data_IF_350850438630
#
_entry.id   IF_350850438630
#
_cell.length_a   1.000
_cell.length_b   1.000
_cell.length_c   1.000
_cell.angle_alpha   90.00
_cell.angle_beta   90.00
_cell.angle_gamma   90.00
#
_symmetry.space_group_name_H-M   'P 1'
#
loop_
_entity.id
_entity.type
_entity.pdbx_description
1 polymer ?
#
# COMPACT_ATOMS: atom_id res chain seq x y z
N UNK A 1 3.02 -8.02 -25.15
CA UNK A 1 2.59 -8.72 -24.70
C UNK A 1 1.72 -7.98 -23.84
N UNK A 2 0.57 -8.12 -23.99
CA UNK A 2 -0.62 -7.59 -23.63
C UNK A 2 -1.38 -8.42 -22.48
N UNK A 3 -1.30 -9.12 -22.57
CA UNK A 3 -1.88 -10.10 -21.71
C UNK A 3 -1.28 -10.00 -19.91
N UNK A 4 0.20 -9.57 -20.23
CA UNK A 4 0.46 -9.39 -19.07
C UNK A 4 -0.04 -7.89 -18.56
N UNK A 5 -0.64 -6.61 -18.93
CA UNK A 5 -1.35 -5.92 -18.28
C UNK A 5 -2.66 -6.41 -17.49
N UNK A 6 -3.38 -7.27 -18.50
CA UNK A 6 -4.84 -7.66 -18.09
C UNK A 6 -4.05 -8.61 -16.62
N UNK A 7 -2.69 -9.05 -16.38
CA UNK A 7 -2.32 -9.92 -15.48
C UNK A 7 -2.15 -8.60 -14.14
N UNK A 8 -1.51 -7.74 -14.71
CA UNK A 8 -1.39 -6.70 -13.43
C UNK A 8 -2.63 -5.96 -13.10
N UNK A 9 -3.50 -6.07 -13.93
CA UNK A 9 -4.85 -5.58 -13.62
C UNK A 9 -5.32 -6.51 -12.70
N UNK A 10 -5.24 -7.35 -12.42
CA UNK A 10 -5.99 -8.33 -11.15
C UNK A 10 -6.56 -7.76 -10.03
N UNK A 11 -7.72 -8.10 -10.22
CA UNK A 11 -9.05 -7.28 -9.20
C UNK A 11 -8.20 -7.43 -7.71
N UNK A 12 -8.47 -6.39 -6.86
CA UNK A 12 -8.24 -6.39 -5.64
C UNK A 12 -8.98 -7.66 -4.89
N UNK A 13 -9.98 -8.64 -5.45
CA UNK A 13 -10.73 -9.57 -5.02
C UNK A 13 -9.57 -11.24 -4.76
N UNK A 14 -8.89 -10.88 -5.84
CA UNK A 14 -7.56 -11.87 -6.02
C UNK A 14 -7.35 -12.89 -4.76
N UNK A 15 -7.48 -12.01 -3.75
CA UNK A 15 -7.16 -13.01 -2.37
C UNK A 15 -7.72 -13.02 -1.64
N UNK A 16 -9.14 -13.26 -1.75
CA UNK A 16 -10.80 -13.66 -1.06
C UNK A 16 -11.00 -14.55 -1.00
N UNK A 17 -10.13 -15.73 -2.13
CA UNK A 17 -10.85 -17.12 -2.15
C UNK A 17 -10.18 -17.66 -0.96
N UNK A 18 -9.89 -17.10 -0.21
CA UNK A 18 -9.13 -17.85 0.86
C UNK A 18 -9.87 -17.77 2.57
N UNK A 19 -10.45 -16.39 2.11
CA UNK A 19 -11.40 -15.75 3.59
C UNK A 19 -12.57 -16.20 3.36
N UNK A 20 -12.78 -17.04 4.47
CA UNK A 20 -13.71 -17.94 4.77
C UNK A 20 -14.97 -16.77 5.62
N UNK A 21 -14.79 -16.00 5.33
CA UNK A 21 -15.58 -15.12 7.06
C UNK A 21 -16.10 -14.24 6.25
N UNK A 22 -15.47 -13.32 4.95
CA UNK A 22 -16.02 -12.47 4.15
C UNK A 22 -16.35 -11.32 5.10
N UNK A 23 -15.32 -10.99 5.87
CA UNK A 23 -14.71 -9.63 6.52
C UNK A 23 -13.88 -8.91 5.02
N UNK A 24 -13.36 -9.81 4.83
CA UNK A 24 -12.28 -9.23 3.89
C UNK A 24 -12.94 -8.78 2.51
N UNK A 25 -14.04 -9.77 2.33
CA UNK A 25 -14.61 -9.05 1.00
C UNK A 25 -15.20 -7.44 1.68
N UNK A 26 -16.01 -7.37 2.38
CA UNK A 26 -16.33 -6.56 3.22
C UNK A 26 -15.56 -4.99 2.40
N UNK A 27 -14.38 -5.19 3.43
CA UNK A 27 -13.68 -4.01 2.94
C UNK A 27 -12.98 -4.26 1.24
N UNK A 28 -12.89 -4.96 0.60
CA UNK A 28 -12.57 -5.12 -0.20
C UNK A 28 -13.75 -4.51 -1.11
N UNK A 29 -14.73 -4.52 -1.04
CA UNK A 29 -16.12 -3.86 -1.75
C UNK A 29 -15.93 -2.51 -1.64
N UNK A 30 -15.31 -2.16 -0.23
CA UNK A 30 -15.37 -0.70 0.47
C UNK A 30 -14.19 0.11 -0.64
N UNK A 31 -13.18 -0.49 -0.45
CA UNK A 31 -11.92 0.14 -0.87
C UNK A 31 -12.23 0.25 -2.72
N UNK A 32 -12.79 -0.85 -3.31
CA UNK A 32 -12.87 -1.05 -4.72
C UNK A 32 -13.81 -0.06 -5.56
N UNK A 33 -14.67 0.76 -4.39
CA UNK A 33 -15.10 2.18 -4.29
C UNK A 33 -15.02 3.10 -4.67
N UNK A 34 -13.15 3.04 -3.54
CA UNK A 34 -12.74 4.38 -3.91
C UNK A 34 -11.73 4.64 -5.14
N UNK A 35 -11.88 5.89 -5.85
CA UNK A 35 -11.60 6.49 -6.52
C UNK A 35 -10.83 7.84 -6.78
N UNK A 36 -11.40 8.98 -5.74
CA UNK A 36 -11.11 9.86 -5.73
C UNK A 36 -9.39 10.35 -5.55
N UNK A 37 -8.69 9.86 -6.30
CA UNK A 37 -6.86 10.07 -6.18
C UNK A 37 -6.70 10.63 -7.18
N UNK A 38 -5.74 11.56 -6.99
CA UNK A 38 -5.14 12.51 -8.09
C UNK A 38 -3.76 12.03 -8.58
N UNK A 39 -3.47 12.34 -9.55
CA UNK A 39 -2.09 11.92 -10.47
C UNK A 39 -1.00 11.91 -9.36
N UNK A 40 -1.21 12.62 -8.35
CA UNK A 40 0.17 12.73 -7.65
C UNK A 40 -0.02 11.94 -6.38
N UNK A 41 -0.92 10.60 -6.10
CA UNK A 41 -1.10 10.15 -5.04
C UNK A 41 -0.13 8.75 -5.70
N UNK A 42 0.39 8.58 -4.52
CA UNK A 42 1.08 7.24 -4.28
C UNK A 42 0.55 6.03 -3.21
N UNK A 43 0.37 5.26 -2.73
CA UNK A 43 -0.07 4.12 -2.23
C UNK A 43 1.00 3.45 -1.22
N UNK A 44 0.60 3.32 0.02
CA UNK A 44 1.49 2.17 0.62
C UNK A 44 0.53 1.75 1.19
N UNK A 45 0.29 -0.31 0.96
CA UNK A 45 -0.58 -1.04 2.15
C UNK A 45 0.59 -1.54 3.35
N UNK A 46 0.03 -2.17 4.05
CA UNK A 46 1.12 -1.96 5.27
C UNK A 46 0.32 -2.74 6.52
N UNK A 47 1.06 -2.95 7.14
CA UNK A 47 0.30 -3.32 8.68
C UNK A 47 0.25 -1.76 9.79
N UNK A 48 -0.12 -2.43 10.53
CA UNK A 48 -0.73 -0.89 11.71
C UNK A 48 0.49 -1.21 12.41
N UNK A 49 1.25 -2.29 12.73
CA UNK A 49 2.83 -2.08 13.03
C UNK A 49 3.70 -0.87 12.50
N UNK A 50 3.52 -1.35 11.20
CA UNK A 50 4.07 -0.07 10.44
C UNK A 50 3.66 1.30 10.27
N UNK A 51 2.27 1.49 10.70
CA UNK A 51 1.21 2.70 10.45
C UNK A 51 2.17 3.25 11.97
N UNK A 52 2.18 2.51 13.08
CA UNK A 52 2.82 3.25 14.15
C UNK A 52 4.62 4.03 14.34
N UNK A 53 5.11 2.94 13.56
CA UNK A 53 6.57 3.39 13.54
C UNK A 53 6.99 4.93 12.36
N UNK A 54 5.73 5.11 11.78
CA UNK A 54 5.41 6.49 11.16
C UNK A 54 5.10 7.54 11.31
N UNK A 55 4.27 7.25 12.92
CA UNK A 55 3.91 8.00 13.65
C UNK A 55 4.14 8.62 15.09
N UNK A 56 5.24 7.41 15.23
CA UNK A 56 6.00 7.16 16.42
C UNK A 56 7.41 8.48 15.68
N UNK A 57 7.61 8.10 14.89
CA UNK A 57 9.13 8.54 14.12
C UNK A 57 9.23 9.67 13.27
N UNK A 58 8.21 9.95 12.87
CA UNK A 58 7.68 10.78 11.58
C UNK A 58 8.12 10.52 9.92
N UNK A 59 8.73 9.09 10.18
CA UNK A 59 9.11 8.27 8.71
C UNK A 59 9.18 6.95 9.02
N UNK A 60 9.21 6.14 7.57
CA UNK A 60 8.98 4.79 7.64
C UNK A 60 10.04 4.10 6.21
N UNK A 61 11.06 3.71 6.88
CA UNK A 61 11.61 2.95 6.28
C UNK A 61 11.63 1.39 6.33
N UNK A 62 11.84 1.27 5.09
CA UNK A 62 11.92 -0.84 4.79
C UNK A 62 13.00 -1.06 4.80
N UNK A 63 13.19 -1.18 6.29
CA UNK A 63 14.19 -2.33 6.52
C UNK A 63 14.25 -3.78 5.92
N UNK A 64 15.11 -4.23 5.01
CA UNK A 64 15.77 -5.07 4.59
C UNK A 64 15.57 -6.65 5.55
N UNK A 65 14.95 -7.80 5.29
CA UNK A 65 14.56 -8.49 6.21
C UNK A 65 15.38 -9.58 5.12
N UNK A 66 16.28 -10.44 5.58
CA UNK A 66 16.81 -11.60 5.23
C UNK A 66 17.06 -11.37 3.67
N UNK A 67 16.45 -11.22 2.55
CA UNK A 67 17.28 -10.72 1.82
C UNK A 67 16.78 -9.73 0.78
N UNK A 68 16.07 -9.06 1.82
CA UNK A 68 15.56 -7.40 0.60
C UNK A 68 17.41 -6.24 1.51
N UNK A 69 18.15 -6.89 0.88
CA UNK A 69 19.49 -6.06 1.04
C UNK A 69 19.44 -4.80 0.42
N UNK A 70 18.96 -4.99 -0.98
CA UNK A 70 18.64 -3.90 -2.11
C UNK A 70 17.63 -3.23 -1.89
N UNK A 71 16.83 -2.81 -1.12
CA UNK A 71 15.89 -2.07 -0.49
C UNK A 71 16.53 -1.43 0.23
N UNK A 72 16.39 0.04 0.52
CA UNK A 72 17.42 0.97 0.74
C UNK A 72 16.00 2.47 0.68
N UNK A 73 14.73 1.75 1.32
CA UNK A 73 13.39 2.43 1.57
C UNK A 73 11.86 1.86 1.17
N UNK A 74 10.87 2.57 1.23
CA UNK A 74 9.68 2.50 1.08
C UNK A 74 9.11 2.50 -0.18
N UNK A 75 8.70 0.90 -0.85
CA UNK A 75 8.07 0.95 -1.45
C UNK A 75 6.35 1.84 -1.86
N UNK A 76 6.33 2.31 -2.54
CA UNK A 76 5.07 3.29 -3.09
C UNK A 76 4.33 2.33 -4.42
N UNK A 77 2.86 2.32 -4.34
CA UNK A 77 2.54 1.84 -6.09
C UNK A 77 1.78 3.71 -6.57
N UNK A 78 1.66 3.32 -7.49
CA UNK A 78 0.77 4.34 -7.85
C UNK A 78 -1.02 3.96 -8.45
N UNK A 79 -0.98 2.59 -8.15
CA UNK A 79 -2.10 1.73 -8.34
C UNK A 79 -2.86 1.98 -6.96
N UNK A 80 -4.17 2.32 -6.86
CA UNK A 80 -4.68 2.13 -5.52
C UNK A 80 -5.12 0.38 -5.55
N UNK A 81 -5.63 -0.22 -5.68
CA UNK A 81 -5.46 -0.88 -5.68
C UNK A 81 -4.67 -2.78 -5.63
N UNK A 82 -3.57 -1.96 -6.30
CA UNK A 82 -2.12 -2.77 -5.67
C UNK A 82 -1.89 -2.62 -4.39
N UNK A 83 -2.02 -1.05 -3.73
CA UNK A 83 -1.46 -1.43 -2.14
C UNK A 83 -3.11 -1.80 -1.14
N UNK A 84 -4.26 -1.38 -1.97
CA UNK A 84 -5.21 -2.30 -1.04
C UNK A 84 -5.26 -3.79 -0.63
N UNK A 85 -4.49 -4.40 -1.82
CA UNK A 85 -4.40 -5.84 -1.60
C UNK A 85 -3.35 -6.35 -0.72
N UNK A 86 -2.02 -5.40 -0.31
CA UNK A 86 -1.34 -5.61 0.30
C UNK A 86 -2.42 -5.00 2.07
N UNK A 87 -2.60 -4.37 1.88
CA UNK A 87 -3.37 -4.24 3.10
C UNK A 87 -4.49 -5.51 3.42
N UNK A 88 -5.24 -5.45 2.80
CA UNK A 88 -6.12 -7.05 3.14
C UNK A 88 -5.44 -8.22 3.29
N UNK A 89 -3.62 -8.43 2.32
CA UNK A 89 -3.52 -9.41 3.08
C UNK A 89 -2.95 -9.73 4.56
N UNK A 90 -2.56 -8.03 4.69
CA UNK A 90 -1.96 -8.04 6.25
C UNK A 90 -2.94 -8.05 7.24
N UNK A 91 -4.31 -7.74 6.55
CA UNK A 91 -5.65 -8.13 7.44
C UNK A 91 -5.85 -9.00 7.78
N UNK A 92 -5.63 -9.98 6.37
CA UNK A 92 -5.91 -11.70 6.52
C UNK A 92 -5.05 -12.24 7.19
N UNK A 93 -3.74 -11.87 7.66
CA UNK A 93 -3.10 -12.61 8.25
C UNK A 93 -2.53 -12.45 9.76
N UNK A 94 -2.75 -10.85 9.60
CA UNK A 94 -2.60 -10.03 10.58
C UNK A 94 -3.35 -9.50 11.84
N UNK A 95 -4.64 -9.43 11.07
CA UNK A 95 -5.66 -8.57 11.65
C UNK A 95 -5.45 -7.27 11.39
N UNK A 96 -4.13 -6.80 10.98
CA UNK A 96 -4.11 -5.28 11.02
C UNK A 96 -3.96 -4.83 9.32
N UNK A 97 -4.54 -4.17 9.10
CA UNK A 97 -4.09 -3.47 7.54
C UNK A 97 -4.29 -2.15 7.43
N UNK A 98 -3.55 -1.46 6.63
CA UNK A 98 -3.99 -0.14 6.14
C UNK A 98 -3.11 0.57 5.10
N UNK A 99 -3.94 1.97 4.41
CA UNK A 99 -3.19 1.94 3.14
C UNK A 99 -3.28 3.20 3.55
N UNK A 100 -1.65 3.86 3.49
CA UNK A 100 -1.60 5.53 3.27
C UNK A 100 -1.41 6.03 2.00
N UNK A 101 -1.61 7.23 1.70
CA UNK A 101 -1.97 7.88 0.47
C UNK A 101 -0.92 9.39 0.99
N UNK A 102 -0.22 8.93 -0.24
CA UNK A 102 0.98 9.84 -0.18
C UNK A 102 1.17 10.69 -1.42
N UNK A 103 1.54 11.98 -0.65
CA UNK A 103 1.78 13.40 -1.94
C UNK A 103 2.94 13.13 -2.31
N UNK A 104 3.40 12.35 -3.84
CA UNK A 104 4.66 12.24 -4.17
C UNK A 104 5.83 13.55 -4.59
N UNK A 105 4.91 15.01 -3.99
CA UNK A 105 6.15 15.60 -4.23
C UNK A 105 6.75 15.75 -3.10
N UNK A 106 6.06 15.82 -1.64
CA UNK A 106 6.92 15.53 -0.73
C UNK A 106 7.42 14.53 -0.21
N UNK A 107 7.98 13.59 -0.98
CA UNK A 107 8.53 12.53 -1.10
C UNK A 107 10.55 13.07 -1.51
N UNK A 108 11.36 12.92 -0.61
CA UNK A 108 12.66 12.92 -0.81
C UNK A 108 13.22 12.89 -2.01
N UNK A 109 13.54 11.51 -2.41
CA UNK A 109 14.23 11.05 -2.96
C UNK A 109 13.28 9.75 -4.19
N UNK A 110 12.05 10.03 -4.65
CA UNK A 110 11.58 9.69 -5.18
C UNK A 110 12.01 8.67 -6.53
N UNK A 111 11.96 7.51 -7.04
CA UNK A 111 12.58 6.67 -7.86
C UNK A 111 11.63 5.76 -8.19
N UNK A 112 11.58 5.81 -9.50
CA UNK A 112 10.82 4.83 -10.40
C UNK A 112 11.81 3.47 -10.62
N UNK A 113 10.94 2.48 -9.72
CA UNK A 113 11.90 0.80 -10.14
C UNK A 113 10.63 -0.23 -11.15
N UNK A 114 9.71 0.13 -11.65
CA UNK A 114 9.08 -0.58 -11.98
C UNK A 114 7.85 0.19 -13.02
N UNK A 115 7.34 0.04 -14.14
CA UNK A 115 5.71 0.80 -14.37
C UNK A 115 5.01 0.51 -12.94
N UNK A 116 4.74 1.87 -12.62
CA UNK A 116 3.77 1.99 -11.28
C UNK A 116 4.10 1.41 -9.93
N UNK A 117 5.67 1.70 -9.84
CA UNK A 117 5.88 1.20 -8.96
C UNK A 117 7.45 2.35 -8.24
N UNK A 118 7.54 2.62 -6.74
CA UNK A 118 8.04 3.59 -6.54
C UNK A 118 8.97 3.09 -5.58
N UNK A 119 10.39 3.97 -5.48
CA UNK A 119 10.76 3.37 -4.09
C UNK A 119 11.47 5.15 -3.62
N UNK A 120 11.27 5.14 -2.41
CA UNK A 120 11.62 6.48 -1.40
C UNK A 120 12.43 6.04 -0.72
N UNK A 121 13.64 6.75 -0.16
CA UNK A 121 14.30 6.71 1.01
C UNK A 121 13.45 6.42 2.24
N UNK A 122 12.50 7.24 2.76
CA UNK A 122 11.89 7.39 3.77
C UNK A 122 10.45 8.51 3.24
N UNK A 123 9.03 7.66 4.11
CA UNK A 123 8.27 8.55 3.64
C UNK A 123 7.98 9.65 4.60
N UNK A 124 8.22 10.99 4.84
CA UNK A 124 7.65 11.99 6.23
C UNK A 124 6.30 12.00 6.03
N UNK A 125 6.12 12.03 7.39
CA UNK A 125 4.82 12.34 8.08
C UNK A 125 4.04 13.41 7.26
N UNK A 126 4.49 14.56 7.02
CA UNK A 126 4.25 15.95 6.21
C UNK A 126 3.68 15.45 4.64
N UNK A 127 4.12 14.51 4.43
CA UNK A 127 3.98 13.88 2.84
C UNK A 127 2.64 12.40 2.80
N UNK A 128 2.06 12.21 3.55
CA UNK A 128 1.42 11.74 4.32
C UNK A 128 -0.41 12.30 4.33
N UNK A 129 -1.13 12.45 3.45
CA UNK A 129 -2.48 12.49 3.10
C UNK A 129 -3.59 12.13 3.69
N UNK A 130 -3.71 10.65 3.42
CA UNK A 130 -4.82 10.41 4.35
C UNK A 130 -4.46 8.89 4.93
N UNK A 131 -4.72 8.54 5.46
CA UNK A 131 -4.79 7.15 6.68
C UNK A 131 -5.97 6.34 6.25
N UNK A 132 -5.79 5.01 5.56
CA UNK A 132 -7.37 4.57 5.62
C UNK A 132 -6.76 3.02 6.19
N UNK A 133 -7.74 3.11 7.73
CA UNK A 133 -7.14 1.65 8.27
C UNK A 133 -9.02 1.06 8.20
N UNK A 134 -8.95 -0.59 7.70
CA UNK A 134 -8.91 -1.42 7.26
C UNK A 134 -10.33 -1.48 8.80
N UNK A 135 -9.86 -1.80 9.52
CA UNK A 135 -10.55 -2.32 10.68
C UNK A 135 -11.86 -0.74 10.95
N UNK A 136 -12.25 0.66 10.50
CA UNK A 136 -12.59 1.16 10.26
C UNK A 136 -13.19 1.53 9.36
N UNK A 137 -12.99 0.46 8.37
CA UNK A 137 -14.03 0.92 6.68
C UNK A 137 -15.60 0.29 7.41
#
# INVERSE_FOLDING_TARGET
MKSYSLLYEASIYDYLIWEPQGKLKVFADKLDQMNSFGSDDLFRGMSKKELDVLNKYGKVTSKGKGNTRDIYGSYLASDFKLSARFALVNYRDKKEGVIIVVDKNKLPDLKSVDPGNFVTSYIPLEAVKQTIDLSKL
#
